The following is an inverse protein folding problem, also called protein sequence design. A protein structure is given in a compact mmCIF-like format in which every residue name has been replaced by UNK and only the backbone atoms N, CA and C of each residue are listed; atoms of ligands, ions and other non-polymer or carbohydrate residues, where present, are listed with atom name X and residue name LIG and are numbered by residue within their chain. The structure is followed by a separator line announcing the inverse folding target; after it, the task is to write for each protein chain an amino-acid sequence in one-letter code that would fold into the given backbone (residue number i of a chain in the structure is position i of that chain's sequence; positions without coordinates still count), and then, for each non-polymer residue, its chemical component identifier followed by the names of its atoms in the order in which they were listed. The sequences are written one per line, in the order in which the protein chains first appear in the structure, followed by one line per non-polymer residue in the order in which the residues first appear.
data_IF_999738417085
#
_entry.id   IF_999738417085
#
_cell.length_a   1.000
_cell.length_b   1.000
_cell.length_c   1.000
_cell.angle_alpha   90.00
_cell.angle_beta   90.00
_cell.angle_gamma   90.00
#
_symmetry.space_group_name_H-M   'P 1'
#
loop_
_entity.id
_entity.type
_entity.pdbx_description
1 polymer ?
#
# COMPACT_ATOMS: atom_id res chain seq x y z
N UNK A 1 4.72 -6.67 6.90
CA UNK A 1 4.09 -6.52 7.91
C UNK A 1 2.43 -5.60 7.50
N UNK A 2 2.02 -5.56 9.12
CA UNK A 2 0.71 -4.79 9.32
C UNK A 2 -0.63 -6.11 8.44
N UNK A 3 -0.28 -6.91 7.55
CA UNK A 3 -1.47 -7.83 6.69
C UNK A 3 -1.00 -9.26 7.66
N UNK A 4 -0.10 -10.00 7.39
CA UNK A 4 0.27 -11.27 7.61
C UNK A 4 1.26 -11.95 8.56
N UNK A 5 2.13 -10.85 8.40
CA UNK A 5 3.43 -11.21 9.51
C UNK A 5 3.45 -12.30 10.68
N UNK A 6 2.16 -11.83 11.19
CA UNK A 6 1.85 -12.71 12.10
C UNK A 6 1.63 -14.49 12.18
N UNK A 7 1.72 -15.15 10.74
CA UNK A 7 1.66 -16.18 10.06
C UNK A 7 3.32 -16.60 10.20
N UNK A 8 4.64 -15.60 10.70
CA UNK A 8 5.53 -16.00 10.90
C UNK A 8 5.66 -17.33 11.70
N UNK A 9 6.38 -18.57 11.45
CA UNK A 9 6.86 -19.37 12.61
C UNK A 9 8.57 -19.36 12.65
N UNK A 10 8.92 -19.86 13.96
CA UNK A 10 10.84 -19.71 13.65
C UNK A 10 11.49 -20.84 13.22
N UNK A 11 10.77 -21.96 12.43
CA UNK A 11 11.23 -22.74 11.55
C UNK A 11 11.47 -22.27 10.60
N UNK A 12 10.80 -21.47 9.50
CA UNK A 12 11.04 -20.68 8.88
C UNK A 12 12.39 -20.09 8.51
N UNK A 13 12.90 -20.21 8.00
CA UNK A 13 14.58 -19.71 7.54
C UNK A 13 14.73 -18.85 6.29
N UNK A 14 13.78 -19.12 5.08
CA UNK A 14 14.15 -18.01 4.07
C UNK A 14 12.81 -17.56 4.15
N UNK A 15 12.64 -16.11 4.22
CA UNK A 15 11.45 -15.36 3.91
C UNK A 15 11.43 -14.34 3.11
N UNK A 16 10.57 -13.56 2.52
CA UNK A 16 10.41 -12.58 1.38
C UNK A 16 9.52 -11.71 2.22
N UNK A 17 9.70 -10.32 2.04
CA UNK A 17 9.37 -8.81 2.42
C UNK A 17 8.66 -8.77 1.51
N UNK A 18 8.57 -9.61 0.33
CA UNK A 18 7.49 -9.03 -1.03
C UNK A 18 7.93 -7.50 -1.54
N UNK A 19 7.43 -7.02 -2.10
CA UNK A 19 8.00 -5.75 -3.27
C UNK A 19 7.61 -4.79 -2.49
N UNK A 20 7.98 -3.48 -3.05
CA UNK A 20 7.20 -1.74 -2.45
C UNK A 20 5.86 -1.95 -3.23
N UNK A 21 5.43 -1.94 -4.34
CA UNK A 21 4.12 -2.31 -5.08
C UNK A 21 3.35 -3.35 -4.06
N UNK A 22 3.50 -4.51 -3.55
CA UNK A 22 2.89 -5.67 -2.91
C UNK A 22 2.30 -4.73 -1.48
N UNK A 23 3.49 -3.88 -0.66
CA UNK A 23 3.04 -3.59 0.16
C UNK A 23 2.43 -2.25 0.41
N UNK A 24 2.24 -1.93 -0.62
CA UNK A 24 1.62 -0.70 -0.76
C UNK A 24 -0.04 -1.11 -1.35
N UNK A 25 -0.08 -2.25 -2.12
CA UNK A 25 -1.57 -2.86 -2.14
C UNK A 25 -2.07 -3.37 -0.73
N UNK A 26 -1.61 -4.42 0.10
CA UNK A 26 -1.99 -5.37 0.71
C UNK A 26 -2.39 -4.44 1.82
N UNK A 27 -2.35 -3.69 2.08
CA UNK A 27 -2.80 -3.23 3.32
C UNK A 27 -4.24 -2.17 2.64
N UNK A 28 -4.48 -1.60 1.40
CA UNK A 28 -5.54 -0.92 1.34
C UNK A 28 -6.53 -2.35 0.69
N UNK A 29 -5.96 -2.99 0.15
CA UNK A 29 -6.54 -4.47 -0.35
C UNK A 29 -7.09 -5.50 1.10
N UNK A 30 -6.81 -5.33 2.25
CA UNK A 30 -7.46 -5.79 3.33
C UNK A 30 -8.15 -4.98 4.32
N UNK A 31 -7.97 -3.81 4.26
CA UNK A 31 -8.91 -3.10 5.00
C UNK A 31 -10.59 -3.29 3.83
N UNK A 32 -10.34 -2.98 2.42
CA UNK A 32 -11.16 -2.86 1.78
C UNK A 32 -11.85 -4.86 1.71
N UNK A 33 -11.11 -5.37 1.21
CA UNK A 33 -11.54 -6.88 1.79
C UNK A 33 -12.68 -7.04 2.76
N UNK A 34 -12.06 -6.76 3.81
CA UNK A 34 -12.40 -6.91 5.45
C UNK A 34 -13.76 -6.58 5.72
N UNK A 35 -13.88 -5.07 5.23
CA UNK A 35 -15.36 -4.36 5.56
C UNK A 35 -16.31 -4.69 4.20
N UNK A 36 -15.56 -4.72 3.05
CA UNK A 36 -16.91 -4.96 1.96
C UNK A 36 -16.97 -5.80 0.72
N UNK A 37 -15.68 -7.06 1.28
CA UNK A 37 -15.04 -7.91 0.21
C UNK A 37 -14.73 -7.37 -0.97
N UNK A 38 -13.73 -8.23 -1.98
CA UNK A 38 -13.33 -7.91 -3.04
C UNK A 38 -13.68 -8.88 -4.09
N UNK A 39 -14.48 -8.89 -5.06
CA UNK A 39 -14.63 -9.54 -5.65
C UNK A 39 -14.08 -9.79 -7.01
N UNK A 40 -13.40 -8.54 -7.29
CA UNK A 40 -12.26 -9.04 -8.33
C UNK A 40 -11.45 -7.82 -8.57
N UNK A 41 -10.03 -7.16 -9.35
CA UNK A 41 -9.60 -5.83 -9.09
C UNK A 41 -8.65 -6.07 -10.01
N UNK A 42 -8.33 -5.40 -10.25
CA UNK A 42 -7.13 -4.86 -11.54
C UNK A 42 -6.33 -3.65 -10.47
N UNK A 43 -5.54 -3.75 -10.71
CA UNK A 43 -4.34 -2.82 -10.17
C UNK A 43 -3.49 -2.03 -11.15
N UNK A 44 -3.07 -1.07 -11.58
CA UNK A 44 -2.01 -0.73 -12.03
C UNK A 44 -1.21 0.60 -11.40
N UNK A 45 0.37 0.39 -11.24
CA UNK A 45 1.47 1.59 -10.66
C UNK A 45 1.64 2.13 -11.74
N UNK A 46 1.79 3.57 -11.62
CA UNK A 46 2.63 4.31 -12.44
C UNK A 46 3.86 4.64 -11.24
N UNK A 47 5.14 3.78 -11.74
CA UNK A 47 6.06 3.41 -11.07
C UNK A 47 7.17 4.83 -11.52
N UNK A 48 8.06 5.06 -10.61
CA UNK A 48 9.14 5.94 -10.23
C UNK A 48 10.34 5.29 -11.17
N UNK A 49 11.29 5.78 -11.42
CA UNK A 49 11.96 5.29 -12.27
C UNK A 49 12.85 4.40 -11.11
N UNK A 50 13.64 3.07 -11.23
CA UNK A 50 14.47 2.16 -11.18
C UNK A 50 16.06 2.11 -11.26
N UNK A 51 16.77 2.02 -10.57
CA UNK A 51 17.68 1.64 -11.18
C UNK A 51 18.39 0.36 -12.09
N UNK A 52 17.11 -0.07 -12.43
CA UNK A 52 17.30 -1.16 -13.82
C UNK A 52 17.00 -0.52 -15.33
N UNK A 53 16.18 0.54 -14.87
CA UNK A 53 16.09 1.78 -16.32
C UNK A 53 17.52 2.56 -16.70
N UNK A 54 17.13 2.98 -17.75
CA UNK A 54 18.41 3.53 -18.56
C UNK A 54 18.43 5.00 -18.83
N UNK A 55 19.14 6.11 -18.70
CA UNK A 55 18.98 7.26 -18.59
C UNK A 55 19.30 8.02 -20.19
N UNK A 56 20.09 7.21 -21.31
CA UNK A 56 19.20 7.26 -22.51
C UNK A 56 19.53 5.60 -22.91
N UNK A 57 19.86 5.52 -23.80
CA UNK A 57 20.87 4.35 -24.16
C UNK A 57 21.36 3.43 -23.23
N UNK A 58 21.55 3.11 -22.22
CA UNK A 58 22.68 3.26 -21.26
C UNK A 58 22.11 3.73 -19.65
N UNK A 59 22.97 3.29 -18.92
CA UNK A 59 22.71 3.14 -17.42
C UNK A 59 21.71 4.30 -16.64
N UNK A 60 20.59 4.03 -15.51
CA UNK A 60 19.96 4.99 -15.48
C UNK A 60 20.61 5.34 -14.05
N UNK A 61 19.53 6.38 -13.21
CA UNK A 61 19.40 6.84 -11.38
C UNK A 61 17.75 6.84 -11.13
N UNK A 62 17.85 6.98 -10.25
CA UNK A 62 16.39 6.87 -9.06
C UNK A 62 15.42 8.06 -9.07
N UNK A 63 14.23 7.47 -8.76
CA UNK A 63 13.18 8.73 -8.43
C UNK A 63 12.32 7.84 -7.25
N UNK A 64 11.64 8.84 -6.39
CA UNK A 64 11.77 7.37 -5.46
C UNK A 64 10.21 7.09 -5.09
N UNK A 65 8.91 7.89 -6.07
CA UNK A 65 7.90 8.03 -5.32
C UNK A 65 6.79 7.52 -6.52
N UNK A 66 6.10 6.19 -5.99
CA UNK A 66 5.33 5.64 -7.22
C UNK A 66 3.61 5.93 -6.45
N UNK A 67 2.92 5.82 -7.80
CA UNK A 67 1.23 6.08 -6.95
C UNK A 67 0.75 4.28 -7.89
N UNK A 68 -0.25 3.92 -6.92
CA UNK A 68 -0.89 2.80 -7.17
C UNK A 68 -2.52 2.89 -7.41
N UNK A 69 -2.67 2.39 -8.29
CA UNK A 69 -4.29 2.70 -8.63
C UNK A 69 -5.24 0.83 -8.29
N UNK A 70 -6.03 1.20 -7.70
CA UNK A 70 -7.02 -0.14 -7.66
C UNK A 70 -8.52 0.42 -7.99
N UNK A 71 -8.50 -0.40 -9.26
CA UNK A 71 -9.86 -0.84 -9.63
C UNK A 71 -10.76 -1.91 -9.49
N UNK A 72 -11.43 -1.97 -8.47
CA UNK A 72 -12.03 -3.20 -8.24
C UNK A 72 -13.70 -3.56 -7.91
N UNK A 73 -14.14 -4.49 -8.03
CA UNK A 73 -15.89 -4.91 -7.61
C UNK A 73 -15.95 -5.65 -6.32
N UNK A 74 -16.39 -4.34 -5.54
CA UNK A 74 -16.71 -4.61 -4.54
C UNK A 74 -18.23 -5.54 -3.97
N UNK A 75 -17.98 -6.49 -3.16
CA UNK A 75 -19.25 -7.86 -3.37
C UNK A 75 -20.38 -6.82 -2.37
N UNK A 76 -19.99 -6.39 -1.23
CA UNK A 76 -20.99 -5.53 -0.13
C UNK A 76 -21.14 -4.09 -0.97
N UNK A 77 -22.51 -3.68 -1.15
CA UNK A 77 -22.68 -2.24 -1.80
C UNK A 77 -22.17 -1.16 -0.54
N UNK A 78 -20.99 0.19 -0.72
CA UNK A 78 -19.98 1.09 -0.17
C UNK A 78 -20.80 1.85 -1.06
N UNK A 79 -20.63 3.25 -0.25
CA UNK A 79 -20.91 4.80 -0.69
C UNK A 79 -19.20 5.13 -0.38
N UNK A 80 -18.56 5.63 -1.50
CA UNK A 80 -17.73 6.19 -1.51
C UNK A 80 -17.00 6.92 -0.51
N UNK A 81 -18.05 7.68 0.61
CA UNK A 81 -17.40 8.09 2.00
C UNK A 81 -17.60 7.23 2.92
N UNK A 82 -18.27 5.86 3.17
CA UNK A 82 -18.41 5.11 3.97
C UNK A 82 -16.40 4.33 4.00
N UNK A 83 -16.16 3.85 2.55
CA UNK A 83 -14.97 3.76 2.15
C UNK A 83 -13.95 4.44 3.15
N UNK A 84 -14.26 5.86 2.68
CA UNK A 84 -13.51 7.08 3.14
C UNK A 84 -13.27 6.62 4.33
N UNK A 85 -14.35 6.50 5.45
CA UNK A 85 -14.09 5.99 7.05
C UNK A 85 -13.82 5.08 7.49
N UNK A 86 -13.65 4.07 6.79
CA UNK A 86 -12.96 2.84 7.13
C UNK A 86 -11.35 3.06 6.85
N UNK A 87 -10.81 3.23 5.80
CA UNK A 87 -9.50 3.72 5.45
C UNK A 87 -8.88 4.38 6.53
N UNK A 88 -9.78 5.71 6.65
CA UNK A 88 -9.03 6.70 7.81
C UNK A 88 -9.12 5.60 9.40
N UNK A 89 -9.86 5.14 9.48
CA UNK A 89 -10.16 4.41 10.70
C UNK A 89 -9.01 2.78 10.79
N UNK A 90 -8.62 2.85 9.55
CA UNK A 90 -7.60 1.56 9.73
C UNK A 90 -6.20 2.49 9.69
N UNK A 91 -6.04 3.76 9.43
CA UNK A 91 -4.43 4.43 9.61
C UNK A 91 -3.92 5.17 11.05
N UNK A 92 -5.52 5.40 11.94
CA UNK A 92 -5.34 5.75 13.15
C UNK A 92 -5.54 4.45 14.24
N UNK A 93 -5.88 3.17 13.88
CA UNK A 93 -6.09 2.28 14.84
C UNK A 93 -5.10 1.10 14.62
N UNK A 94 -5.69 -0.20 14.40
CA UNK A 94 -4.36 -1.47 15.11
C UNK A 94 -3.31 -1.15 13.51
N UNK A 95 -3.82 -0.47 12.71
CA UNK A 95 -2.29 -0.19 11.43
C UNK A 95 -1.74 0.93 11.54
N UNK A 96 -1.74 1.87 13.03
CA UNK A 96 -1.47 2.87 12.93
C UNK A 96 0.45 3.64 12.64
N UNK A 97 0.61 3.97 12.02
CA UNK A 97 1.93 4.18 11.04
C UNK A 97 2.38 3.16 10.12
N UNK A 98 1.36 2.54 9.63
CA UNK A 98 1.19 1.37 8.46
C UNK A 98 0.82 2.38 6.90
N UNK A 99 -0.66 2.02 7.05
CA UNK A 99 -0.65 3.06 6.18
C UNK A 99 -1.10 4.38 6.59
N UNK A 100 -0.53 5.20 5.68
CA UNK A 100 -1.55 6.67 5.94
C UNK A 100 -2.51 7.37 5.07
N UNK A 101 -3.00 8.11 5.74
CA UNK A 101 -4.55 8.66 5.22
C UNK A 101 -4.11 10.37 5.29
N UNK A 102 -4.36 10.60 3.89
CA UNK A 102 -4.83 12.50 3.39
C UNK A 102 -5.87 12.89 2.51
N UNK A 103 -6.34 14.09 2.83
CA UNK A 103 -7.35 14.49 2.26
C UNK A 103 -6.81 15.94 1.69
N UNK A 104 -5.33 16.38 1.94
CA UNK A 104 -5.03 17.41 1.12
C UNK A 104 -4.36 17.17 -0.17
N UNK A 105 -4.50 17.97 -1.25
CA UNK A 105 -3.71 17.73 -2.45
C UNK A 105 -2.15 17.78 -2.03
N UNK A 106 -1.77 17.02 -2.17
CA UNK A 106 -0.31 16.84 -1.67
C UNK A 106 0.64 15.89 -2.45
N UNK A 107 1.70 16.46 -3.24
CA UNK A 107 2.46 15.97 -4.24
C UNK A 107 3.87 15.19 -3.70
N UNK A 108 4.20 15.99 -2.58
CA UNK A 108 5.49 15.21 -2.26
C UNK A 108 5.46 14.49 -0.85
N UNK A 109 6.05 13.24 -1.08
CA UNK A 109 6.23 11.69 -0.26
C UNK A 109 7.53 11.77 -0.03
N UNK A 110 8.47 12.24 -0.85
CA UNK A 110 9.61 12.02 -1.05
C UNK A 110 10.03 11.35 0.38
N UNK A 111 9.57 11.86 1.63
CA UNK A 111 10.00 11.37 2.92
C UNK A 111 9.07 10.54 4.20
N UNK A 112 8.14 10.27 3.23
CA UNK A 112 6.90 9.41 3.70
C UNK A 112 7.24 8.50 4.07
N UNK A 113 6.71 7.67 5.65
CA UNK A 113 7.89 6.72 6.52
C UNK A 113 5.75 5.42 5.69
N UNK A 114 4.71 5.72 6.07
CA UNK A 114 4.40 4.81 5.82
C UNK A 114 4.65 4.21 4.75
N UNK A 115 3.56 2.55 4.76
CA UNK A 115 3.56 1.81 3.71
C UNK A 115 2.76 2.14 2.03
N UNK A 116 1.52 3.03 2.72
CA UNK A 116 0.89 3.55 1.50
C UNK A 116 0.11 4.19 2.32
N UNK A 117 -0.06 5.92 1.23
CA UNK A 117 -1.19 6.78 1.85
C UNK A 117 -2.17 6.86 0.88
N UNK A 118 -3.01 6.56 1.80
CA UNK A 118 -4.28 6.49 0.75
C UNK A 118 -5.28 8.24 0.70
N UNK A 119 -5.21 8.36 -0.81
CA UNK A 119 -5.45 10.20 -1.12
C UNK A 119 -7.05 10.01 -2.02
N UNK A 120 -7.78 10.24 -0.88
CA UNK A 120 -9.29 10.16 -0.81
C UNK A 120 -10.18 10.48 -1.86
N UNK A 121 -9.42 12.29 -2.66
CA UNK A 121 -9.90 12.76 -3.22
C UNK A 121 -8.85 12.55 -4.87
N UNK A 122 -8.01 11.56 -5.16
CA UNK A 122 -7.94 11.02 -6.61
C UNK A 122 -8.90 9.85 -6.62
N UNK A 123 -9.42 9.68 -5.97
CA UNK A 123 -10.42 7.94 -6.46
C UNK A 123 -11.68 8.24 -6.57
N UNK A 124 -12.53 7.69 -7.48
CA UNK A 124 -13.71 7.66 -7.80
C UNK A 124 -14.32 6.46 -7.83
N UNK A 125 -15.35 6.97 -7.62
CA UNK A 125 -16.69 5.62 -7.38
C UNK A 125 -17.72 6.09 -9.01
N UNK A 126 -17.69 4.76 -9.70
CA UNK A 126 -18.80 4.29 -10.96
C UNK A 126 -20.17 4.72 -10.06
N UNK A 127 -20.33 3.66 -9.29
CA UNK A 127 -21.02 2.90 -8.82
C UNK A 127 -20.57 2.96 -7.32
N UNK A 128 -22.08 2.44 -6.21
CA UNK A 128 -21.73 1.70 -5.23
C UNK A 128 -21.11 0.35 -4.95
N UNK A 129 -20.37 -0.49 -6.23
CA UNK A 129 -19.81 -1.67 -6.41
C UNK A 129 -18.75 -1.74 -7.09
N UNK A 130 -18.66 -0.54 -7.99
CA UNK A 130 -17.24 -0.50 -8.61
C UNK A 130 -16.67 0.56 -8.18
N UNK A 131 -15.56 0.52 -7.90
CA UNK A 131 -14.58 1.50 -7.24
C UNK A 131 -13.07 1.84 -7.92
N UNK A 132 -12.83 2.90 -7.78
CA UNK A 132 -11.22 3.35 -8.25
C UNK A 132 -10.34 3.73 -6.99
N UNK A 133 -9.33 3.21 -6.68
CA UNK A 133 -8.85 3.97 -5.33
C UNK A 133 -7.61 4.40 -5.60
N UNK A 134 -7.03 5.31 -5.17
CA UNK A 134 -5.87 5.86 -4.94
C UNK A 134 -4.36 5.41 -4.09
N UNK A 135 -3.49 5.20 -3.94
CA UNK A 135 -2.44 5.55 -2.81
C UNK A 135 -0.78 5.77 -2.86
N UNK A 136 -0.80 6.52 -2.65
CA UNK A 136 1.16 7.00 -2.91
C UNK A 136 1.61 6.26 -1.95
N UNK A 137 3.27 5.81 -2.48
CA UNK A 137 4.42 5.06 -1.59
C UNK A 137 5.54 5.34 -2.14
N UNK A 138 6.03 5.63 -1.50
CA UNK A 138 7.71 5.81 -1.66
C UNK A 138 8.67 4.12 -1.73
N UNK A 139 8.79 3.91 -2.94
CA UNK A 139 9.41 2.35 -3.18
C UNK A 139 10.63 2.66 -2.26
N UNK A 140 11.52 3.41 -1.78
CA UNK A 140 12.89 2.60 -1.95
C UNK A 140 12.76 2.79 -0.13
N UNK A 141 12.26 4.02 0.73
CA UNK A 141 12.34 4.77 2.14
C UNK A 141 11.77 3.37 2.85
N UNK A 142 9.95 3.75 2.42
CA UNK A 142 9.31 2.82 3.23
C UNK A 142 9.81 1.02 3.03
N UNK A 143 10.07 0.28 1.81
CA UNK A 143 10.48 -0.77 1.78
C UNK A 143 11.65 -1.29 2.54
N UNK A 144 12.50 -0.12 2.71
CA UNK A 144 13.76 -0.26 3.86
C UNK A 144 13.08 -0.64 4.98
N UNK A 145 12.46 0.61 5.63
CA UNK A 145 11.69 0.29 6.78
C UNK A 145 10.92 -1.35 7.03
N UNK A 146 10.34 -1.42 6.29
CA UNK A 146 9.59 -2.89 6.34
C UNK A 146 10.34 -4.15 6.42
N UNK A 147 11.32 -4.14 5.78
CA UNK A 147 12.50 -5.42 5.84
C UNK A 147 12.67 -4.87 7.43
N UNK A 148 13.15 -3.96 7.71
CA UNK A 148 13.56 -3.85 9.39
C UNK A 148 12.86 -4.07 10.62
N UNK A 149 11.41 -3.40 10.22
CA UNK A 149 9.92 -4.30 11.28
C UNK A 149 10.10 -5.32 11.39
N UNK A 150 10.21 -6.24 9.85
CA UNK A 150 10.54 -8.10 9.49
C UNK A 150 11.60 -8.15 10.37
N UNK A 151 12.60 -7.85 10.51
CA UNK A 151 13.68 -8.25 11.43
C UNK A 151 13.16 -8.57 13.18
N UNK A 152 13.02 -7.72 13.27
CA UNK A 152 12.72 -7.29 14.59
C UNK A 152 11.55 -7.94 15.02
N UNK A 153 10.65 -8.27 14.06
CA UNK A 153 9.39 -9.63 14.59
C UNK A 153 9.94 -10.79 14.40
N UNK A 154 10.38 -10.87 13.85
CA UNK A 154 11.56 -12.39 13.47
C UNK A 154 12.08 -12.93 15.12
N UNK A 155 12.73 -11.70 15.06
CA UNK A 155 13.88 -11.81 16.38
C UNK A 155 12.96 -11.65 18.02
N UNK A 156 12.16 -11.23 17.75
CA UNK A 156 10.83 -11.34 18.87
C UNK A 156 10.21 -12.49 18.82
N UNK A 157 10.51 -13.86 18.23
CA UNK A 157 9.72 -14.71 18.00
C UNK A 157 10.85 -15.99 18.35
N UNK A 158 12.04 -15.42 18.51
CA UNK A 158 12.78 -16.30 18.70
C UNK A 158 12.98 -17.29 19.96
#
# INVERSE_FOLDING_TARGET
MGVDHERYENFLKFVSNASGTTNCLAHLAKVIHDHFGIMEGIMTTVHAITATQNTVDGSSGELCVSVMDLTRRLDKVAKYNDIKKVVKQASEGPLKGIPGYTEAQVCDFNSDTHFSTFYFGAGIALNDHFVKLISWYNNEFHYSNGVVYLMVHMASKE
#
